data_IF_203952771182
#
_entry.id   IF_203952771182
#
_cell.length_a   1.000
_cell.length_b   1.000
_cell.length_c   1.000
_cell.angle_alpha   90.00
_cell.angle_beta   90.00
_cell.angle_gamma   90.00
#
_symmetry.space_group_name_H-M   'P 1'
#
loop_
_entity.id
_entity.type
_entity.pdbx_description
1 polymer ?
#
# COMPACT_ATOMS: atom_id res chain seq x y z
N UNK A 1 -28.80 -68.48 56.56
CA UNK A 1 -28.08 -70.35 56.26
C UNK A 1 -29.19 -71.57 55.70
N UNK A 2 -29.74 -71.10 54.58
CA UNK A 2 -28.80 -71.06 53.31
C UNK A 2 -30.01 -70.96 51.98
N UNK A 3 -29.34 -70.16 50.94
CA UNK A 3 -29.56 -70.55 49.92
C UNK A 3 -31.07 -70.56 48.96
N UNK A 4 -31.85 -69.67 49.36
CA UNK A 4 -32.96 -69.84 47.77
C UNK A 4 -32.24 -69.04 47.14
N UNK A 5 -31.68 -69.85 46.12
CA UNK A 5 -30.75 -69.92 44.56
C UNK A 5 -32.14 -70.11 43.77
N UNK A 6 -33.26 -69.67 43.59
CA UNK A 6 -34.36 -69.72 42.41
C UNK A 6 -33.25 -69.64 41.49
N UNK A 7 -32.93 -70.63 40.44
CA UNK A 7 -32.43 -70.60 39.03
C UNK A 7 -32.92 -69.28 38.16
N UNK A 8 -32.40 -68.11 38.66
CA UNK A 8 -32.67 -67.12 37.60
C UNK A 8 -32.27 -67.48 36.30
N UNK A 9 -33.69 -67.60 35.59
CA UNK A 9 -33.70 -68.25 34.09
C UNK A 9 -32.75 -67.50 33.50
N UNK A 10 -32.24 -67.71 32.57
CA UNK A 10 -31.46 -67.16 31.63
C UNK A 10 -32.25 -66.33 30.37
N UNK A 11 -33.60 -66.47 30.52
CA UNK A 11 -34.60 -65.63 30.19
C UNK A 11 -34.72 -64.05 30.53
N UNK A 12 -34.55 -64.08 31.66
CA UNK A 12 -34.41 -62.77 32.54
C UNK A 12 -33.90 -61.74 31.88
N UNK A 13 -32.81 -62.18 31.91
CA UNK A 13 -31.52 -61.05 31.20
C UNK A 13 -31.82 -60.55 29.84
N UNK A 14 -32.25 -62.11 29.33
CA UNK A 14 -32.84 -61.02 27.53
C UNK A 14 -34.07 -60.69 28.10
N UNK A 15 -35.01 -60.72 28.21
CA UNK A 15 -36.18 -60.17 28.90
C UNK A 15 -35.93 -58.39 29.13
N UNK A 16 -35.14 -58.40 30.06
CA UNK A 16 -34.26 -57.14 30.50
C UNK A 16 -34.16 -56.31 29.31
N UNK A 17 -32.96 -56.80 28.69
CA UNK A 17 -32.79 -56.18 27.23
C UNK A 17 -34.00 -55.94 26.42
N UNK A 18 -34.79 -56.89 26.09
CA UNK A 18 -35.62 -56.11 24.98
C UNK A 18 -36.47 -55.31 25.52
N UNK A 19 -36.83 -54.91 27.03
CA UNK A 19 -37.04 -54.06 27.43
C UNK A 19 -36.78 -52.73 27.49
N UNK A 20 -35.66 -52.37 27.06
CA UNK A 20 -34.55 -51.10 26.68
C UNK A 20 -35.67 -50.80 25.84
N UNK A 21 -36.05 -49.38 26.21
CA UNK A 21 -37.28 -48.43 25.40
C UNK A 21 -35.87 -47.43 24.70
N UNK A 22 -35.90 -47.49 23.56
CA UNK A 22 -35.02 -46.89 22.41
C UNK A 22 -35.41 -45.72 22.75
N UNK A 23 -34.44 -44.94 23.63
CA UNK A 23 -34.60 -43.60 23.68
C UNK A 23 -34.44 -42.69 22.50
N UNK A 24 -35.60 -41.97 22.36
CA UNK A 24 -35.90 -40.87 20.93
C UNK A 24 -34.42 -40.14 21.38
N UNK A 25 -33.80 -40.31 19.83
CA UNK A 25 -32.90 -39.69 20.01
C UNK A 25 -32.39 -38.33 20.36
N UNK A 26 -31.76 -37.47 20.83
CA UNK A 26 -32.20 -36.28 20.85
C UNK A 26 -31.89 -35.67 19.86
N UNK A 27 -32.73 -35.03 19.30
CA UNK A 27 -32.55 -34.48 17.69
C UNK A 27 -31.13 -34.00 17.97
N UNK A 28 -30.34 -34.32 16.59
CA UNK A 28 -29.20 -34.23 16.59
C UNK A 28 -29.09 -32.82 17.10
N UNK A 29 -28.46 -32.56 18.09
CA UNK A 29 -28.34 -31.29 18.54
C UNK A 29 -26.76 -30.65 17.91
N UNK A 30 -26.92 -29.96 16.59
CA UNK A 30 -25.56 -29.52 16.03
C UNK A 30 -24.49 -29.22 16.32
N UNK A 31 -23.51 -30.22 16.65
CA UNK A 31 -22.58 -29.70 17.10
C UNK A 31 -21.60 -28.81 15.93
N UNK A 32 -22.28 -28.47 14.91
CA UNK A 32 -21.76 -26.96 14.36
C UNK A 32 -21.89 -25.99 15.38
N UNK A 33 -21.05 -25.77 15.75
CA UNK A 33 -20.27 -24.44 16.05
C UNK A 33 -20.22 -23.92 14.69
N UNK A 34 -21.98 -23.30 14.15
CA UNK A 34 -21.69 -22.11 13.15
C UNK A 34 -20.90 -20.98 13.74
N UNK A 35 -19.52 -21.52 13.55
CA UNK A 35 -18.31 -20.21 13.99
C UNK A 35 -18.40 -19.33 13.25
N UNK A 36 -19.69 -18.19 13.46
CA UNK A 36 -18.97 -17.14 12.64
C UNK A 36 -17.49 -16.86 12.69
N UNK A 37 -16.91 -17.23 13.34
CA UNK A 37 -15.69 -17.68 13.94
C UNK A 37 -14.40 -17.70 12.49
N UNK A 38 -15.15 -18.73 11.69
CA UNK A 38 -14.50 -19.28 10.45
C UNK A 38 -14.70 -18.15 9.33
N UNK A 39 -15.61 -17.45 9.34
CA UNK A 39 -16.13 -16.46 8.59
C UNK A 39 -15.72 -15.27 8.58
N UNK A 40 -15.22 -14.77 10.12
CA UNK A 40 -14.67 -13.42 10.28
C UNK A 40 -13.22 -14.18 10.16
N UNK A 41 -12.72 -15.13 10.71
CA UNK A 41 -11.19 -15.46 10.53
C UNK A 41 -11.15 -15.42 8.97
N UNK A 42 -11.96 -15.72 8.05
CA UNK A 42 -11.78 -15.90 6.22
C UNK A 42 -11.38 -14.56 5.93
N UNK A 43 -12.55 -13.65 6.71
CA UNK A 43 -12.40 -11.97 5.79
C UNK A 43 -11.49 -11.50 6.65
N UNK A 44 -10.68 -11.40 7.88
CA UNK A 44 -9.67 -11.01 8.48
C UNK A 44 -8.21 -11.53 7.49
N UNK A 45 -8.22 -12.90 7.20
CA UNK A 45 -7.12 -13.43 6.43
C UNK A 45 -7.44 -12.51 4.95
N UNK A 46 -8.41 -12.58 4.24
CA UNK A 46 -8.46 -11.74 2.80
C UNK A 46 -7.98 -10.22 3.15
N UNK A 47 -8.42 -9.59 4.38
CA UNK A 47 -8.25 -8.57 4.32
C UNK A 47 -6.80 -7.98 4.70
N UNK A 48 -6.26 -9.35 5.45
CA UNK A 48 -4.75 -8.87 5.30
C UNK A 48 -3.87 -9.43 4.07
N UNK A 49 -4.67 -10.56 3.48
CA UNK A 49 -3.95 -10.37 1.62
C UNK A 49 -3.88 -9.26 1.14
N UNK A 50 -5.11 -8.48 1.04
CA UNK A 50 -5.40 -7.83 0.62
C UNK A 50 -4.24 -6.42 0.77
N UNK A 51 -4.37 -6.45 2.12
CA UNK A 51 -3.10 -5.45 2.63
C UNK A 51 -1.89 -5.57 2.38
N UNK A 52 -1.40 -7.02 2.37
CA UNK A 52 -0.28 -7.57 2.11
C UNK A 52 0.27 -7.24 0.54
N UNK A 53 -0.90 -7.25 -0.31
CA UNK A 53 -0.73 -7.45 -1.83
C UNK A 53 -0.75 -6.00 -2.58
N UNK A 54 -1.50 -4.99 -1.70
CA UNK A 54 -1.24 -3.76 -1.59
C UNK A 54 -0.50 -3.03 -1.72
N UNK A 55 0.55 -3.68 -0.12
CA UNK A 55 1.74 -3.10 0.34
C UNK A 55 2.73 -3.42 -0.74
N UNK A 56 3.09 -5.18 -0.90
CA UNK A 56 3.48 -5.33 -1.88
C UNK A 56 3.73 -4.57 -3.36
N UNK A 57 2.31 -4.59 -3.75
CA UNK A 57 2.35 -4.25 -5.14
C UNK A 57 2.93 -2.19 -5.26
N UNK A 58 2.19 -1.63 -3.97
CA UNK A 58 3.03 -0.64 -3.23
C UNK A 58 4.46 -0.40 -3.01
N UNK A 59 5.08 -1.51 -2.95
CA UNK A 59 6.92 -1.90 -2.64
C UNK A 59 7.41 -2.00 -3.78
N UNK A 60 6.35 -2.60 -4.59
CA UNK A 60 7.04 -3.10 -6.28
C UNK A 60 6.71 -2.30 -6.85
N UNK A 61 5.41 -1.89 -7.05
CA UNK A 61 5.56 -0.68 -8.24
C UNK A 61 5.98 0.58 -7.82
N UNK A 62 7.16 1.09 -6.42
CA UNK A 62 7.66 1.44 -6.00
C UNK A 62 9.44 1.26 -6.43
N UNK A 63 9.44 0.01 -7.37
CA UNK A 63 10.83 0.17 -7.47
C UNK A 63 10.57 -0.52 -9.02
N UNK A 64 9.75 -0.83 -9.35
CA UNK A 64 9.40 -0.80 -10.90
C UNK A 64 9.39 0.54 -11.88
N UNK A 65 8.85 1.53 -10.97
CA UNK A 65 8.74 3.24 -11.52
C UNK A 65 10.32 2.69 -11.88
N UNK A 66 11.36 3.21 -10.73
CA UNK A 66 12.61 3.59 -10.76
C UNK A 66 13.77 2.40 -11.72
N UNK A 67 13.65 1.12 -11.94
CA UNK A 67 13.88 0.45 -12.56
C UNK A 67 13.41 0.89 -14.36
N UNK A 68 12.57 1.49 -14.35
CA UNK A 68 11.86 2.38 -16.00
C UNK A 68 12.95 3.36 -16.23
N UNK A 69 12.38 4.05 -15.17
CA UNK A 69 13.09 5.46 -15.59
C UNK A 69 14.80 5.26 -15.48
N UNK A 70 15.56 4.36 -15.12
CA UNK A 70 17.04 3.94 -15.18
C UNK A 70 17.43 2.97 -16.52
N UNK A 71 16.12 2.30 -16.92
CA UNK A 71 16.53 1.90 -18.45
C UNK A 71 16.14 2.70 -19.45
N UNK A 72 14.96 3.65 -19.20
CA UNK A 72 14.52 4.92 -20.05
C UNK A 72 15.86 5.78 -20.01
N UNK A 73 16.55 6.20 -18.79
CA UNK A 73 17.32 6.79 -18.61
C UNK A 73 18.62 6.47 -19.61
N UNK A 74 19.20 5.37 -19.59
CA UNK A 74 20.25 4.36 -20.27
C UNK A 74 19.98 4.42 -21.75
N UNK A 75 18.35 4.53 -22.31
CA UNK A 75 18.36 4.30 -23.81
C UNK A 75 18.83 6.22 -24.29
N UNK A 76 18.40 6.85 -23.42
CA UNK A 76 18.63 8.49 -23.47
C UNK A 76 19.66 8.75 -23.89
N UNK A 77 20.45 8.49 -23.41
CA UNK A 77 21.91 8.94 -23.05
C UNK A 77 22.46 10.11 -22.65
N UNK A 78 22.93 10.83 -22.68
CA UNK A 78 23.06 12.40 -22.30
C UNK A 78 22.56 13.41 -22.84
N UNK A 79 21.10 13.09 -23.26
CA UNK A 79 20.05 14.33 -23.68
C UNK A 79 19.72 14.88 -22.77
N UNK A 80 19.82 16.54 -22.31
CA UNK A 80 19.12 17.34 -21.72
C UNK A 80 18.15 17.00 -21.07
N UNK A 81 17.77 17.07 -22.86
CA UNK A 81 16.02 17.17 -23.09
C UNK A 81 15.18 16.13 -22.79
N UNK A 82 15.61 14.92 -22.87
CA UNK A 82 15.09 13.66 -22.51
C UNK A 82 15.25 13.37 -21.11
N UNK A 83 16.68 14.03 -20.58
CA UNK A 83 16.38 13.48 -18.77
C UNK A 83 15.48 14.38 -18.40
N UNK A 84 15.23 15.86 -18.63
CA UNK A 84 14.10 16.24 -18.42
C UNK A 84 12.79 15.71 -18.11
N UNK A 85 12.16 15.26 -19.16
CA UNK A 85 10.81 14.23 -19.51
C UNK A 85 11.06 13.35 -18.45
N UNK A 86 12.01 12.75 -18.36
CA UNK A 86 12.10 11.14 -17.58
C UNK A 86 12.00 12.00 -16.18
N UNK A 87 12.82 12.49 -15.79
CA UNK A 87 12.55 13.26 -14.09
C UNK A 87 11.22 13.95 -13.98
N UNK A 88 10.76 14.48 -14.81
CA UNK A 88 9.02 14.94 -14.52
C UNK A 88 8.49 13.88 -14.67
N UNK A 89 8.45 13.00 -15.56
CA UNK A 89 7.62 11.44 -15.67
C UNK A 89 8.10 11.06 -14.08
N UNK A 90 8.92 10.88 -13.57
CA UNK A 90 9.60 10.20 -12.15
C UNK A 90 8.86 10.16 -11.43
N UNK A 91 8.80 12.52 -11.09
CA UNK A 91 7.81 12.46 -10.03
C UNK A 91 6.39 12.53 -10.05
N UNK A 92 5.79 12.67 -11.13
CA UNK A 92 4.89 12.68 -11.55
C UNK A 92 4.11 11.24 -11.01
N UNK A 93 5.05 10.25 -10.69
CA UNK A 93 4.71 8.65 -10.74
C UNK A 93 4.95 8.67 -9.01
N UNK A 94 5.93 8.85 -9.00
CA UNK A 94 5.84 9.42 -7.30
C UNK A 94 5.29 9.83 -6.29
N UNK A 95 4.56 11.28 -7.02
CA UNK A 95 3.74 11.82 -5.96
C UNK A 95 2.32 12.52 -6.75
N UNK A 96 1.51 12.68 -6.05
CA UNK A 96 0.44 13.28 -6.32
C UNK A 96 0.49 14.33 -7.74
N UNK A 97 -0.32 14.20 -8.96
CA UNK A 97 0.14 15.67 -9.97
C UNK A 97 -0.47 17.18 -9.47
N UNK A 98 -1.05 17.24 -8.73
CA UNK A 98 -1.81 18.07 -7.93
C UNK A 98 -0.88 19.63 -7.36
N UNK A 99 0.85 18.13 -6.94
CA UNK A 99 1.80 18.72 -6.24
C UNK A 99 2.94 19.13 -6.97
N UNK A 100 2.85 18.30 -7.72
CA UNK A 100 4.22 18.67 -9.02
C UNK A 100 3.68 19.08 -10.21
N UNK A 101 3.04 19.06 -11.04
CA UNK A 101 2.04 20.03 -12.23
C UNK A 101 2.45 21.16 -12.00
N UNK A 102 1.73 21.91 -10.29
CA UNK A 102 2.41 23.61 -10.95
C UNK A 102 3.79 23.72 -10.95
N UNK A 103 4.62 22.82 -10.28
CA UNK A 103 5.95 23.33 -10.31
C UNK A 103 6.31 23.50 -11.14
N UNK A 104 6.94 24.73 -11.92
CA UNK A 104 8.19 25.13 -12.86
C UNK A 104 9.09 25.84 -12.57
N UNK A 105 10.02 26.56 -13.30
CA UNK A 105 11.28 26.65 -13.45
C UNK A 105 11.59 26.21 -11.79
N UNK A 106 12.17 27.71 -11.09
CA UNK A 106 13.25 27.88 -9.74
C UNK A 106 12.01 26.61 -9.08
N UNK A 107 11.30 26.90 -9.11
CA UNK A 107 10.36 25.82 -7.64
C UNK A 107 10.80 24.15 -8.13
N UNK A 108 10.37 24.22 -9.70
CA UNK A 108 11.02 22.50 -9.97
C UNK A 108 12.36 22.30 -9.41
N UNK A 109 13.53 23.26 -9.94
CA UNK A 109 14.74 22.82 -8.94
C UNK A 109 14.78 22.72 -7.43
N UNK A 110 13.90 23.35 -6.67
CA UNK A 110 14.28 23.22 -5.81
C UNK A 110 13.51 22.05 -4.78
N UNK A 111 12.52 21.64 -5.75
CA UNK A 111 11.70 20.59 -5.08
C UNK A 111 12.51 19.16 -5.59
N UNK A 112 13.30 19.29 -6.94
CA UNK A 112 14.74 18.39 -7.02
C UNK A 112 15.24 17.99 -5.46
N UNK A 113 15.80 19.61 -5.13
CA UNK A 113 16.77 19.60 -4.16
C UNK A 113 15.93 19.01 -2.60
N UNK A 114 15.29 19.11 -2.85
CA UNK A 114 14.55 19.11 -1.59
C UNK A 114 13.75 17.57 -1.31
N UNK A 115 13.74 16.88 -2.37
CA UNK A 115 13.80 15.33 -2.48
C UNK A 115 14.83 14.41 -2.54
N UNK A 116 15.88 15.00 -3.08
CA UNK A 116 16.87 14.50 -2.71
C UNK A 116 18.22 15.06 -3.47
N UNK A 117 18.19 15.93 -4.69
CA UNK A 117 19.39 16.21 -5.28
C UNK A 117 20.23 17.62 -4.27
N UNK A 118 20.17 17.77 -3.33
CA UNK A 118 21.09 18.33 -1.93
C UNK A 118 21.45 19.99 -2.74
N UNK A 119 20.76 20.31 -2.96
CA UNK A 119 20.98 21.76 -4.29
C UNK A 119 22.14 21.62 -5.60
N UNK A 120 21.99 20.42 -6.20
CA UNK A 120 22.68 20.27 -7.41
C UNK A 120 22.03 20.47 -8.45
N UNK A 121 20.75 20.70 -8.40
CA UNK A 121 19.42 20.93 -9.19
C UNK A 121 19.49 22.41 -9.46
N UNK A 122 18.98 23.63 -8.19
CA UNK A 122 19.00 24.72 -8.40
C UNK A 122 20.54 25.48 -8.53
N UNK A 123 21.61 25.09 -7.92
CA UNK A 123 23.22 25.33 -8.09
C UNK A 123 24.16 24.51 -8.91
N UNK A 124 23.70 23.65 -9.74
CA UNK A 124 24.47 23.10 -10.28
C UNK A 124 24.30 22.67 -11.72
N UNK A 125 24.46 21.59 -11.94
CA UNK A 125 24.17 21.14 -13.90
C UNK A 125 22.71 21.12 -14.33
N UNK A 126 22.17 20.72 -13.13
CA UNK A 126 20.61 20.59 -13.15
C UNK A 126 19.60 21.76 -13.76
N UNK A 127 20.20 23.13 -13.61
CA UNK A 127 19.74 24.01 -14.16
C UNK A 127 19.70 24.24 -16.01
N UNK A 128 20.12 23.12 -16.36
CA UNK A 128 20.39 22.52 -17.88
C UNK A 128 18.63 22.07 -18.27
N UNK A 129 18.00 21.28 -17.17
CA UNK A 129 16.38 21.33 -17.16
C UNK A 129 16.11 22.20 -17.85
N UNK A 130 15.88 23.33 -16.78
CA UNK A 130 15.23 24.20 -17.34
C UNK A 130 15.02 25.34 -18.87
N UNK A 131 16.35 24.86 -19.36
CA UNK A 131 16.61 25.24 -20.80
C UNK A 131 16.45 24.15 -21.82
N UNK A 132 16.25 23.11 -21.05
CA UNK A 132 15.93 21.96 -21.93
C UNK A 132 14.83 21.86 -23.08
N UNK A 133 13.75 22.04 -22.61
CA UNK A 133 12.14 22.09 -23.48
C UNK A 133 12.55 23.39 -24.58
N UNK A 134 13.55 24.49 -24.73
CA UNK A 134 13.90 25.35 -25.70
C UNK A 134 15.00 25.03 -26.49
N UNK A 135 16.28 24.39 -25.82
CA UNK A 135 17.11 23.59 -26.62
C UNK A 135 16.97 22.36 -27.47
N UNK A 136 16.91 22.29 -28.54
CA UNK A 136 16.52 21.43 -29.76
C UNK A 136 18.43 20.71 -29.77
N UNK A 137 19.50 21.32 -29.88
CA UNK A 137 20.79 20.65 -29.91
C UNK A 137 21.26 21.18 -28.26
N UNK A 138 20.74 20.33 -27.53
CA UNK A 138 21.45 21.22 -26.36
C UNK A 138 22.91 19.90 -26.37
N UNK A 139 23.63 20.59 -25.72
CA UNK A 139 25.21 19.56 -25.94
C UNK A 139 24.64 18.00 -24.97
N UNK A 140 25.67 16.66 -25.39
CA UNK A 140 25.72 15.99 -24.34
C UNK A 140 26.17 16.22 -23.09
N UNK A 141 25.38 15.90 -21.83
CA UNK A 141 25.91 16.61 -20.71
C UNK A 141 25.70 15.19 -19.60
N UNK A 142 26.93 14.53 -19.68
CA UNK A 142 27.21 13.00 -18.61
C UNK A 142 26.69 13.34 -17.55
N UNK A 143 27.67 14.35 -16.39
CA UNK A 143 26.76 15.08 -15.40
C UNK A 143 25.64 15.35 -15.11
N UNK A 144 24.60 15.85 -15.98
CA UNK A 144 23.26 15.87 -15.63
C UNK A 144 22.63 14.06 -15.68
N UNK A 145 23.16 13.54 -16.72
CA UNK A 145 23.13 12.23 -16.97
C UNK A 145 22.73 11.17 -15.28
N UNK A 146 24.37 11.65 -14.97
CA UNK A 146 24.61 11.03 -13.68
C UNK A 146 23.96 11.89 -11.96
N UNK A 147 23.51 13.13 -12.26
CA UNK A 147 22.86 13.51 -11.63
C UNK A 147 21.79 13.08 -11.05
N UNK A 148 21.02 13.19 -12.38
CA UNK A 148 19.65 12.68 -12.70
C UNK A 148 19.13 10.93 -12.46
N UNK A 149 20.46 10.23 -12.30
CA UNK A 149 20.58 8.55 -12.27
C UNK A 149 20.58 8.52 -10.77
N UNK A 150 21.50 9.33 -10.20
CA UNK A 150 21.25 9.29 -8.70
C UNK A 150 20.29 9.75 -7.65
N UNK A 151 19.44 11.01 -8.00
CA UNK A 151 17.86 11.34 -7.66
C UNK A 151 17.08 9.94 -8.00
N UNK A 152 17.06 9.81 -9.01
CA UNK A 152 16.12 8.49 -9.33
C UNK A 152 16.12 7.37 -8.37
N UNK A 153 17.27 7.14 -7.93
CA UNK A 153 18.20 6.11 -6.79
C UNK A 153 17.35 6.36 -5.61
N UNK A 154 17.94 7.96 -5.15
CA UNK A 154 17.72 8.40 -4.12
C UNK A 154 16.46 9.33 -3.48
N UNK A 155 15.83 9.28 -4.48
CA UNK A 155 15.04 10.46 -4.01
C UNK A 155 13.81 10.09 -2.91
N UNK A 156 12.93 10.17 -1.59
CA UNK A 156 12.60 9.93 -0.84
C UNK A 156 10.92 10.34 -1.29
N UNK A 157 10.24 9.85 -1.17
CA UNK A 157 8.88 9.58 -1.60
C UNK A 157 8.41 9.89 0.17
N UNK A 158 8.54 11.27 0.35
CA UNK A 158 7.42 11.30 1.67
C UNK A 158 6.26 11.68 1.41
N UNK A 159 5.09 10.72 1.90
CA UNK A 159 3.86 11.13 1.45
C UNK A 159 3.76 12.23 2.09
N UNK A 160 2.47 13.00 0.90
CA UNK A 160 2.65 14.50 1.07
C UNK A 160 1.86 14.64 2.56
N UNK A 161 2.26 15.16 3.31
CA UNK A 161 1.29 15.30 5.70
C UNK A 161 -0.06 15.98 4.61
N UNK A 162 -0.83 15.46 5.30
CA UNK A 162 -2.67 15.41 4.91
C UNK A 162 -2.62 17.19 5.58
N UNK A 163 -2.39 18.37 4.41
CA UNK A 163 -2.77 19.75 4.74
C UNK A 163 -4.24 20.09 4.76
N UNK A 164 -5.30 19.66 5.28
CA UNK A 164 -6.23 19.92 5.01
C UNK A 164 -7.34 19.69 6.52
N UNK A 165 -7.00 20.42 7.63
CA UNK A 165 -7.37 20.55 8.91
C UNK A 165 -6.60 21.82 9.72
N UNK A 166 -7.09 22.70 9.00
CA UNK A 166 -6.94 24.18 9.95
C UNK A 166 -7.83 25.07 8.35
N UNK A 167 -9.02 25.79 8.48
CA UNK A 167 -9.32 26.53 7.58
C UNK A 167 -10.78 26.79 8.26
N UNK A 168 -11.57 26.27 8.71
CA UNK A 168 -13.14 26.18 9.41
C UNK A 168 -13.04 26.18 10.45
N UNK A 169 -12.58 27.00 11.38
CA UNK A 169 -12.73 27.84 13.09
C UNK A 169 -12.66 29.28 12.93
N UNK A 170 -11.98 30.20 11.73
CA UNK A 170 -11.93 31.61 12.03
C UNK A 170 -13.09 32.52 11.57
N UNK A 171 -14.39 31.61 11.22
CA UNK A 171 -15.18 32.47 10.78
C UNK A 171 -16.28 32.70 12.00
N UNK A 172 -15.79 33.58 13.02
CA UNK A 172 -16.93 34.54 13.87
C UNK A 172 -16.89 35.41 13.44
N UNK A 173 -17.75 36.10 12.73
CA UNK A 173 -17.88 37.38 12.32
C UNK A 173 -18.45 37.90 14.08
N UNK A 174 -17.99 39.11 13.85
CA UNK A 174 -18.58 39.77 15.25
C UNK A 174 -19.88 40.49 14.67
N UNK A 175 -21.01 39.64 15.30
CA UNK A 175 -22.05 40.76 15.21
C UNK A 175 -22.21 41.78 16.71
N UNK A 176 -21.87 42.72 15.72
CA UNK A 176 -22.82 44.20 15.47
C UNK A 176 -23.70 44.41 17.16
N UNK A 177 -22.97 45.48 17.39
CA UNK A 177 -23.47 46.66 17.74
C UNK A 177 -25.48 46.57 17.58
N UNK A 178 -26.02 46.50 18.85
CA UNK A 178 -27.18 47.65 18.83
C UNK A 178 -27.35 47.34 20.38
#
# INVERSE_FOLDING_TARGET
MNGEDAPLKAGSLVELIDRLVDPLQPAPVSMRPETAGWAVLAVVLALALLFAAWRCWRHWRANAYRRAALAELGAAGDDPSAIAAILRRTALAAWPRGEVASLSGEAWLAFLDATGGRGAFAGGPGRAILAAPYRRDAAPMPELTALAARWIRRHRVRPSSRKGRATRAAQTPAEARS
#
